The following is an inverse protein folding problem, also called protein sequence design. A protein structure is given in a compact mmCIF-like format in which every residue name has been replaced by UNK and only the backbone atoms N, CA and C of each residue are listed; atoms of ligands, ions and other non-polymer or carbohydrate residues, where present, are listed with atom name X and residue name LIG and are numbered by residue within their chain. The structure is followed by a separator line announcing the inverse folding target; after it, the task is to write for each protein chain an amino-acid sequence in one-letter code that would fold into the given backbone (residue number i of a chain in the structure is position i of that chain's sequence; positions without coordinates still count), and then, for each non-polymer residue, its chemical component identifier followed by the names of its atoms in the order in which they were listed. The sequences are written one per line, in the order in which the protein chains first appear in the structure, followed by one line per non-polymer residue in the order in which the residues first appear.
data_IF_084611828840
#
_entry.id   IF_084611828840
#
_cell.length_a   1.000
_cell.length_b   1.000
_cell.length_c   1.000
_cell.angle_alpha   90.00
_cell.angle_beta   90.00
_cell.angle_gamma   90.00
#
_symmetry.space_group_name_H-M   'P 1'
#
loop_
_entity.id
_entity.type
_entity.pdbx_description
1 polymer ?
#
# COMPACT_ATOMS: atom_id res chain seq x y z
N UNK A 1 29.50 1.56 -15.02
CA UNK A 1 29.83 0.26 -14.12
C UNK A 1 28.97 0.47 -12.69
N UNK A 2 28.26 -0.29 -12.36
CA UNK A 2 27.31 -0.89 -11.73
C UNK A 2 27.16 0.03 -10.32
N UNK A 3 25.53 0.68 -10.52
CA UNK A 3 24.81 0.81 -10.08
C UNK A 3 24.47 0.21 -8.87
N UNK A 4 24.31 -1.56 -9.24
CA UNK A 4 23.66 -2.34 -8.47
C UNK A 4 24.63 -2.60 -7.08
N UNK A 5 26.62 -2.14 -6.91
CA UNK A 5 27.10 -2.46 -6.10
C UNK A 5 27.35 -1.75 -5.20
N UNK A 6 26.46 -0.47 -5.12
CA UNK A 6 27.02 0.52 -4.60
C UNK A 6 25.83 0.62 -3.32
N UNK A 7 26.25 -0.77 -2.10
CA UNK A 7 25.80 -0.65 -1.11
C UNK A 7 25.91 0.80 -0.53
N UNK A 8 25.24 1.30 -0.23
CA UNK A 8 25.51 2.58 0.18
C UNK A 8 25.62 2.58 1.66
N UNK A 9 26.98 3.23 2.16
CA UNK A 9 27.39 3.19 3.53
C UNK A 9 25.94 3.42 4.12
N UNK A 10 25.28 3.11 4.90
CA UNK A 10 23.67 3.31 5.54
C UNK A 10 24.09 4.48 6.64
N UNK A 11 24.99 5.57 6.66
CA UNK A 11 26.13 6.38 7.29
C UNK A 11 26.53 7.39 6.56
N UNK A 12 26.62 7.56 4.92
CA UNK A 12 27.35 8.43 4.01
C UNK A 12 26.37 9.06 3.32
N UNK A 13 25.29 8.73 2.87
CA UNK A 13 23.95 9.24 2.49
C UNK A 13 23.04 10.49 3.16
N UNK A 14 23.56 10.72 4.58
CA UNK A 14 23.28 12.07 4.94
C UNK A 14 24.43 12.82 4.69
N UNK A 15 25.09 13.08 4.50
CA UNK A 15 26.31 14.20 3.11
C UNK A 15 25.67 15.03 2.44
N UNK A 16 24.41 15.32 1.66
CA UNK A 16 24.08 15.79 0.74
C UNK A 16 23.20 16.86 0.74
N UNK A 17 24.21 18.16 1.31
CA UNK A 17 23.85 19.41 2.02
C UNK A 17 23.13 19.22 3.59
N UNK A 18 24.38 20.10 4.64
CA UNK A 18 24.62 19.21 5.88
C UNK A 18 23.98 21.01 6.05
N UNK A 19 22.70 21.46 6.85
CA UNK A 19 22.73 22.57 6.28
C UNK A 19 22.53 22.83 8.01
N UNK A 20 23.23 23.88 8.51
CA UNK A 20 23.84 24.76 9.60
C UNK A 20 23.11 23.59 10.81
N UNK A 21 24.40 22.84 10.95
CA UNK A 21 24.13 22.39 12.35
C UNK A 21 25.29 23.33 12.92
N UNK A 22 25.07 23.95 14.32
CA UNK A 22 25.66 24.67 15.10
C UNK A 22 26.30 23.81 16.27
N UNK A 23 26.52 23.85 17.35
CA UNK A 23 27.19 22.73 18.14
C UNK A 23 26.80 21.99 18.90
N UNK A 24 26.11 20.96 17.64
CA UNK A 24 25.11 19.89 17.84
C UNK A 24 26.30 18.24 17.64
N UNK A 25 26.33 17.42 18.66
CA UNK A 25 26.99 16.48 18.73
C UNK A 25 26.99 15.78 17.21
N UNK A 26 27.43 14.92 16.56
CA UNK A 26 27.63 14.55 15.60
C UNK A 26 26.46 13.36 15.35
N UNK A 27 26.71 12.29 16.92
CA UNK A 27 25.71 11.72 16.47
C UNK A 27 24.09 11.34 16.57
N UNK A 28 23.71 12.88 17.45
CA UNK A 28 22.88 13.39 17.65
C UNK A 28 21.97 13.74 16.31
N UNK A 29 22.66 14.44 15.31
CA UNK A 29 22.74 15.05 14.37
C UNK A 29 22.69 14.15 13.09
N UNK A 30 23.20 13.08 13.44
CA UNK A 30 22.95 11.84 11.86
C UNK A 30 21.48 10.63 12.09
N UNK A 31 21.51 11.24 14.04
CA UNK A 31 19.64 10.31 14.35
C UNK A 31 18.78 10.81 13.66
N UNK A 32 18.95 11.88 13.88
CA UNK A 32 17.32 13.20 13.68
C UNK A 32 17.35 12.86 11.59
N UNK A 33 18.93 13.07 11.20
CA UNK A 33 18.37 12.89 9.68
C UNK A 33 18.04 11.83 9.26
N UNK A 34 18.03 10.40 9.91
CA UNK A 34 17.49 9.62 8.96
C UNK A 34 16.19 8.95 9.90
N UNK A 35 15.72 9.88 11.05
CA UNK A 35 14.59 9.78 11.67
C UNK A 35 13.54 10.58 10.51
N UNK A 36 14.01 11.82 10.27
CA UNK A 36 13.44 12.43 9.45
C UNK A 36 13.22 12.22 7.82
N UNK A 37 14.35 11.29 7.50
CA UNK A 37 14.34 10.76 6.06
C UNK A 37 13.45 9.38 6.08
N UNK A 38 13.36 9.15 7.01
CA UNK A 38 12.42 7.52 7.29
C UNK A 38 11.11 8.24 7.60
N UNK A 39 10.73 9.54 8.15
CA UNK A 39 9.17 10.26 8.29
C UNK A 39 8.30 10.73 7.54
N UNK A 40 9.55 11.91 6.52
CA UNK A 40 9.09 13.22 5.96
C UNK A 40 8.66 12.66 4.26
N UNK A 41 7.61 12.30 4.53
CA UNK A 41 6.78 11.89 2.42
C UNK A 41 7.00 13.03 1.65
N UNK A 42 7.58 14.32 2.00
CA UNK A 42 7.97 15.01 0.98
C UNK A 42 9.71 15.45 0.69
N UNK A 43 10.02 14.43 0.96
CA UNK A 43 11.32 14.42 0.48
C UNK A 43 11.76 13.10 -0.56
N UNK A 44 11.84 12.89 -1.24
CA UNK A 44 12.28 11.72 -2.40
C UNK A 44 13.65 11.63 -2.62
N UNK A 45 14.31 10.56 -2.15
CA UNK A 45 15.87 10.78 -2.75
C UNK A 45 15.58 10.03 -4.30
N UNK A 46 16.81 10.24 -4.73
CA UNK A 46 16.86 9.95 -6.45
C UNK A 46 17.53 8.07 -6.36
N UNK A 47 16.78 7.47 -7.08
CA UNK A 47 17.35 5.67 -7.27
C UNK A 47 16.26 4.76 -6.65
N UNK A 48 16.71 3.83 -6.52
CA UNK A 48 15.78 2.42 -5.90
C UNK A 48 15.43 2.54 -4.69
N UNK A 49 16.10 2.74 -4.41
CA UNK A 49 16.34 2.86 -2.68
C UNK A 49 15.53 4.03 -2.24
N UNK A 50 15.60 5.04 -2.42
CA UNK A 50 14.38 5.73 -2.25
C UNK A 50 13.27 5.65 -2.91
N UNK A 51 12.78 5.04 -4.19
CA UNK A 51 11.65 4.33 -4.30
C UNK A 51 11.21 3.65 -3.53
N UNK A 52 12.19 2.83 -3.03
CA UNK A 52 11.50 1.36 -2.33
C UNK A 52 10.79 2.48 -0.72
N UNK A 53 11.53 3.33 -0.33
CA UNK A 53 11.45 4.12 1.00
C UNK A 53 9.92 4.79 0.53
N UNK A 54 9.97 5.71 -0.54
CA UNK A 54 8.82 6.03 -1.14
C UNK A 54 7.50 4.97 -0.07
N UNK A 55 7.25 4.36 -1.21
CA UNK A 55 6.53 3.17 -1.53
C UNK A 55 5.88 2.72 0.33
N UNK A 56 7.25 2.33 1.00
CA UNK A 56 6.61 2.28 2.34
C UNK A 56 6.00 3.01 2.89
N UNK A 57 6.31 4.15 3.10
CA UNK A 57 5.98 5.14 3.74
C UNK A 57 4.09 5.24 3.06
N UNK A 58 3.97 5.21 1.99
CA UNK A 58 2.85 5.25 0.93
C UNK A 58 2.04 4.02 1.87
N UNK A 59 2.23 3.17 1.80
CA UNK A 59 1.62 1.50 2.44
C UNK A 59 1.77 1.62 3.54
N UNK A 60 2.36 2.42 4.36
CA UNK A 60 2.18 2.39 6.07
C UNK A 60 1.27 3.57 6.16
N UNK A 61 0.81 4.13 5.51
CA UNK A 61 0.08 5.41 5.96
C UNK A 61 -0.83 4.94 5.41
N UNK A 62 -0.96 4.23 4.42
CA UNK A 62 -2.66 3.21 3.75
C UNK A 62 -2.87 2.04 4.92
N UNK A 63 -2.18 1.61 5.61
CA UNK A 63 -2.38 0.47 6.52
C UNK A 63 -3.02 1.42 7.78
N UNK A 64 -2.43 2.77 8.12
CA UNK A 64 -3.09 3.12 9.25
C UNK A 64 -4.15 4.04 9.28
N UNK A 65 -4.31 3.93 7.76
CA UNK A 65 -6.09 5.01 7.96
C UNK A 65 -6.78 3.53 7.85
N UNK A 66 -6.59 2.79 6.76
CA UNK A 66 -7.28 1.10 6.71
C UNK A 66 -7.56 0.30 8.39
N UNK A 67 -6.59 0.82 9.33
CA UNK A 67 -6.39 -0.12 10.32
C UNK A 67 -7.57 0.92 11.22
N UNK A 68 -7.30 1.89 11.62
CA UNK A 68 -8.06 3.06 12.12
C UNK A 68 -9.58 3.09 11.82
N UNK A 69 -10.12 2.77 10.25
CA UNK A 69 -11.15 2.65 9.80
C UNK A 69 -11.79 1.67 9.82
N UNK A 70 -10.89 0.46 9.89
CA UNK A 70 -11.57 -0.69 10.39
C UNK A 70 -12.66 -0.62 11.58
N UNK A 71 -11.40 -0.23 12.20
CA UNK A 71 -11.83 0.11 14.08
C UNK A 71 -13.24 1.12 14.58
N UNK A 72 -12.72 2.04 13.55
CA UNK A 72 -13.87 2.86 13.57
C UNK A 72 -14.91 2.41 13.26
N UNK A 73 -15.65 2.05 12.37
CA UNK A 73 -16.87 1.23 11.79
C UNK A 73 -17.07 0.14 12.56
N UNK A 74 -16.20 -0.40 13.29
CA UNK A 74 -16.78 -1.12 14.55
C UNK A 74 -16.99 -0.53 15.53
N UNK A 75 -16.81 0.79 16.45
CA UNK A 75 -17.68 1.44 16.65
C UNK A 75 -18.68 1.91 16.69
N UNK A 76 -18.87 2.30 15.45
CA UNK A 76 -20.20 2.83 15.03
C UNK A 76 -21.16 1.53 15.22
N UNK A 77 -20.94 0.56 14.31
CA UNK A 77 -21.39 -0.49 14.55
C UNK A 77 -22.48 -0.71 15.76
N UNK A 78 -21.58 -1.30 16.64
CA UNK A 78 -21.90 -1.37 17.81
C UNK A 78 -22.09 -0.38 18.81
N UNK A 79 -22.23 1.08 18.31
CA UNK A 79 -22.92 2.07 18.92
C UNK A 79 -22.10 2.43 20.23
N UNK A 80 -20.80 2.36 20.47
CA UNK A 80 -19.54 3.31 21.05
C UNK A 80 -19.59 4.81 20.28
N UNK A 81 -19.73 4.49 19.46
CA UNK A 81 -19.94 6.06 18.81
C UNK A 81 -21.53 6.19 17.88
N UNK A 82 -21.38 7.44 17.50
CA UNK A 82 -22.26 7.79 16.52
C UNK A 82 -24.00 7.42 17.65
N UNK A 83 -23.84 7.03 18.59
CA UNK A 83 -25.29 6.76 19.54
C UNK A 83 -25.93 8.37 19.95
N UNK A 84 -25.67 9.24 19.29
CA UNK A 84 -25.78 10.97 19.53
C UNK A 84 -25.56 11.27 21.41
N UNK A 85 -24.16 11.09 21.79
CA UNK A 85 -23.56 11.88 23.18
C UNK A 85 -23.29 12.75 22.60
N UNK A 86 -23.04 13.89 23.59
CA UNK A 86 -22.01 14.98 23.42
C UNK A 86 -20.84 15.51 22.50
N UNK A 87 -20.01 14.13 22.99
CA UNK A 87 -18.99 13.91 22.04
C UNK A 87 -19.19 13.72 20.68
N UNK A 88 -19.80 13.01 19.92
CA UNK A 88 -20.44 12.85 18.91
C UNK A 88 -20.84 14.16 18.17
N UNK A 89 -21.55 15.04 18.54
CA UNK A 89 -21.89 16.23 17.97
C UNK A 89 -21.00 17.22 18.31
N UNK A 90 -19.66 17.00 19.00
CA UNK A 90 -18.69 17.94 18.97
C UNK A 90 -17.66 17.69 17.73
N UNK A 91 -17.69 16.16 17.23
CA UNK A 91 -16.48 15.89 16.40
C UNK A 91 -17.32 16.16 14.88
N UNK A 92 -18.78 15.85 14.76
CA UNK A 92 -19.29 16.49 13.93
C UNK A 92 -19.42 17.79 13.31
N UNK A 93 -19.30 18.99 14.02
CA UNK A 93 -19.01 19.92 14.43
C UNK A 93 -17.82 20.24 13.89
N UNK A 94 -16.64 19.94 14.39
CA UNK A 94 -15.39 19.78 14.07
C UNK A 94 -14.67 19.23 12.88
N UNK A 95 -15.85 18.51 12.53
CA UNK A 95 -15.57 17.69 11.38
C UNK A 95 -16.61 18.96 9.92
N UNK A 96 -17.33 19.08 10.15
CA UNK A 96 -17.94 20.57 8.99
C UNK A 96 -17.20 21.33 9.36
N UNK A 97 -15.94 22.02 10.15
CA UNK A 97 -15.33 23.40 10.59
C UNK A 97 -14.35 23.36 9.46
N UNK A 98 -13.44 21.90 9.29
CA UNK A 98 -12.56 22.02 8.46
C UNK A 98 -12.49 22.36 6.74
N UNK A 99 -13.64 22.58 6.01
CA UNK A 99 -13.92 23.00 4.86
C UNK A 99 -14.12 24.22 4.56
N UNK A 100 -14.74 24.52 6.28
CA UNK A 100 -14.81 26.35 6.01
C UNK A 100 -13.82 27.06 6.46
N UNK A 101 -12.99 26.27 7.34
CA UNK A 101 -11.00 27.07 7.65
C UNK A 101 -10.11 26.98 6.27
N UNK A 102 -10.60 25.87 5.62
CA UNK A 102 -9.57 25.55 4.33
C UNK A 102 -10.25 26.85 3.48
N UNK A 103 -11.46 27.00 3.71
CA UNK A 103 -12.50 28.33 2.74
C UNK A 103 -11.55 29.32 2.80
N UNK A 104 -12.02 29.64 4.11
CA UNK A 104 -11.31 31.23 4.80
C UNK A 104 -9.92 31.38 4.51
N UNK A 105 -8.87 30.20 4.92
CA UNK A 105 -7.62 30.28 4.29
C UNK A 105 -7.78 30.39 2.71
N UNK A 106 -8.04 29.75 2.02
CA UNK A 106 -8.00 30.55 -0.05
C UNK A 106 -8.77 31.92 0.31
N UNK A 107 -9.54 32.01 1.07
CA UNK A 107 -10.12 33.52 0.41
C UNK A 107 -9.01 34.89 1.40
N UNK A 108 -8.01 34.37 2.31
CA UNK A 108 -6.86 35.01 3.09
C UNK A 108 -6.01 35.36 1.96
N UNK A 109 -5.77 33.93 1.47
CA UNK A 109 -4.65 33.49 0.09
C UNK A 109 -5.05 34.75 -1.15
N UNK A 110 -6.10 34.60 -1.53
CA UNK A 110 -5.90 35.64 -2.50
C UNK A 110 -6.46 37.23 -2.56
N UNK A 111 -6.40 37.27 -1.08
CA UNK A 111 -6.36 38.86 -0.61
C UNK A 111 -7.95 39.63 -0.89
N UNK A 112 -8.74 38.02 -0.15
CA UNK A 112 -10.71 38.86 -0.81
C UNK A 112 -10.89 39.32 0.94
N UNK A 113 -10.47 38.69 1.76
CA UNK A 113 -10.51 38.67 3.22
C UNK A 113 -9.11 39.12 3.84
N UNK A 114 -9.31 39.96 5.12
CA UNK A 114 -8.22 40.10 5.88
C UNK A 114 -7.52 39.26 6.08
N UNK A 115 -6.39 38.85 6.76
CA UNK A 115 -5.37 37.93 7.70
C UNK A 115 -5.90 38.31 9.11
N UNK A 116 -6.48 37.71 9.78
CA UNK A 116 -6.39 37.70 11.44
C UNK A 116 -5.54 36.83 11.62
N UNK A 117 -4.30 37.51 12.64
CA UNK A 117 -3.36 36.61 13.11
C UNK A 117 -3.62 36.87 14.66
N UNK A 118 -3.46 35.87 15.43
CA UNK A 118 -3.45 35.39 16.67
C UNK A 118 -1.94 35.34 17.41
N UNK A 119 -1.56 36.30 18.01
CA UNK A 119 0.17 36.00 17.86
C UNK A 119 0.78 35.78 16.61
N UNK A 120 1.69 34.35 16.49
CA UNK A 120 2.15 34.17 14.80
C UNK A 120 1.57 33.32 14.02
N UNK A 121 0.19 33.13 14.59
CA UNK A 121 -0.70 31.86 13.54
C UNK A 121 -1.38 32.62 13.56
N UNK A 122 -2.42 32.38 12.30
CA UNK A 122 -3.28 32.42 11.47
C UNK A 122 -4.69 32.25 12.36
N UNK A 123 -5.30 33.28 12.47
CA UNK A 123 -6.95 32.74 13.48
C UNK A 123 -7.31 31.12 12.57
N UNK A 124 -7.03 31.33 11.38
CA UNK A 124 -8.08 29.90 10.61
C UNK A 124 -7.06 29.19 10.83
N UNK A 125 -5.64 29.02 10.71
CA UNK A 125 -4.80 28.11 11.14
C UNK A 125 -5.30 27.34 12.63
N UNK A 126 -5.38 28.23 13.63
CA UNK A 126 -5.97 27.99 14.85
C UNK A 126 -6.96 27.43 15.03
N UNK A 127 -7.94 27.30 14.18
CA UNK A 127 -9.42 26.74 14.14
C UNK A 127 -9.08 25.61 13.86
N UNK A 128 -8.59 25.33 12.41
CA UNK A 128 -7.75 24.02 11.97
C UNK A 128 -7.26 23.15 12.83
N UNK A 129 -6.01 23.87 13.40
CA UNK A 129 -5.57 22.82 14.93
C UNK A 129 -6.24 22.28 15.46
N UNK A 130 -7.58 23.50 16.36
CA UNK A 130 -8.50 22.80 16.95
C UNK A 130 -9.38 21.53 16.63
N UNK A 131 -10.10 22.05 15.42
CA UNK A 131 -10.80 21.30 14.93
C UNK A 131 -10.47 19.43 14.73
N UNK A 132 -8.83 19.47 14.15
CA UNK A 132 -8.17 17.88 13.98
C UNK A 132 -8.03 17.47 15.29
N UNK A 133 -7.99 18.27 16.27
CA UNK A 133 -7.89 17.77 18.05
C UNK A 133 -8.77 17.40 18.26
N UNK A 134 -9.56 17.95 18.31
CA UNK A 134 -11.13 17.41 18.33
C UNK A 134 -11.57 15.98 17.75
N UNK A 135 -11.39 16.33 16.42
CA UNK A 135 -11.55 14.31 15.67
C UNK A 135 -10.45 13.57 16.18
N UNK A 136 -9.47 13.99 16.22
CA UNK A 136 -8.06 13.09 16.81
C UNK A 136 -8.41 12.36 18.09
N UNK A 137 -9.29 13.30 19.21
CA UNK A 137 -9.37 12.46 20.40
C UNK A 137 -11.16 11.49 20.19
N UNK A 138 -11.78 12.53 19.24
CA UNK A 138 -12.94 11.41 19.12
C UNK A 138 -12.89 10.06 18.39
N UNK A 139 -11.45 9.92 17.51
CA UNK A 139 -11.07 8.80 17.49
C UNK A 139 -10.54 7.71 18.26
N UNK A 140 -9.58 8.55 19.00
CA UNK A 140 -9.09 7.75 19.92
C UNK A 140 -10.02 7.49 20.97
N UNK A 141 -10.69 8.28 21.71
CA UNK A 141 -12.32 7.83 22.55
C UNK A 141 -12.68 6.22 21.67
N UNK A 142 -13.31 6.07 20.65
CA UNK A 142 -13.53 4.97 19.35
C UNK A 142 -12.60 3.79 19.88
N UNK A 143 -11.51 4.54 19.36
CA UNK A 143 -10.40 3.08 19.31
C UNK A 143 -10.12 2.40 21.00
N UNK A 144 -9.92 3.15 22.15
CA UNK A 144 -9.83 2.54 23.57
C UNK A 144 -11.54 1.77 23.62
N UNK A 145 -12.21 1.99 23.49
CA UNK A 145 -13.57 1.14 23.72
C UNK A 145 -13.54 -0.12 23.39
N UNK A 146 -12.86 0.21 21.61
CA UNK A 146 -13.59 -0.75 21.38
C UNK A 146 -12.41 -1.90 21.29
N UNK A 147 -11.28 -1.50 21.23
CA UNK A 147 -10.04 -2.52 21.39
C UNK A 147 -10.16 -3.23 22.52
N UNK A 148 -10.85 -2.35 24.12
CA UNK A 148 -10.87 -3.30 25.42
C UNK A 148 -11.94 -4.11 25.40
N UNK A 149 -12.78 -3.99 24.80
CA UNK A 149 -14.03 -4.95 24.56
C UNK A 149 -13.49 -6.03 23.77
N UNK A 150 -13.19 -5.84 22.52
CA UNK A 150 -13.17 -6.30 21.52
C UNK A 150 -11.67 -7.23 20.53
N UNK A 151 -10.88 -5.83 20.91
CA UNK A 151 -9.17 -6.39 20.93
C UNK A 151 -8.75 -7.44 21.35
N UNK A 152 -7.79 -7.89 20.43
CA UNK A 152 -6.78 -9.22 21.53
C UNK A 152 -5.59 -8.39 22.27
N UNK A 153 -5.22 -8.88 23.28
CA UNK A 153 -3.39 -8.38 23.71
C UNK A 153 -2.84 -7.45 22.69
N UNK A 154 -2.54 -8.31 21.48
CA UNK A 154 -1.51 -7.78 20.50
C UNK A 154 -2.05 -6.57 19.97
N UNK A 155 -3.39 -6.59 19.92
CA UNK A 155 -3.99 -5.07 19.18
C UNK A 155 -4.12 -3.84 20.34
N UNK A 156 -3.90 -3.87 21.76
CA UNK A 156 -3.74 -2.83 22.61
C UNK A 156 -2.57 -2.55 22.43
N UNK A 157 -1.13 -3.56 22.26
CA UNK A 157 0.51 -3.27 22.08
C UNK A 157 0.37 -2.02 20.68
N UNK A 158 -0.29 -2.72 19.92
CA UNK A 158 -0.49 -1.87 18.85
C UNK A 158 -1.10 -0.45 18.60
N UNK A 159 -1.47 -0.04 19.99
CA UNK A 159 -2.73 1.04 19.64
C UNK A 159 -1.19 1.73 20.81
N UNK A 160 -0.83 1.11 21.84
CA UNK A 160 0.17 1.66 22.58
C UNK A 160 1.37 1.98 22.03
N UNK A 161 1.82 1.10 21.12
CA UNK A 161 3.01 2.06 19.93
C UNK A 161 2.75 3.09 19.00
N UNK A 162 1.33 3.44 18.06
CA UNK A 162 1.10 3.97 17.78
C UNK A 162 0.80 5.39 18.57
N UNK A 163 0.69 5.41 20.07
CA UNK A 163 1.25 6.57 20.86
C UNK A 163 2.26 6.73 21.22
N UNK A 164 3.07 6.15 21.02
CA UNK A 164 4.66 6.03 21.11
C UNK A 164 5.61 6.56 19.78
N UNK A 165 4.51 6.12 19.17
CA UNK A 165 5.67 6.73 17.90
C UNK A 165 4.61 8.11 17.22
N UNK A 166 3.55 8.49 18.26
CA UNK A 166 3.17 9.91 17.65
C UNK A 166 3.82 10.85 18.61
N UNK A 167 4.77 10.85 20.17
CA UNK A 167 5.46 11.20 20.67
C UNK A 167 7.11 11.15 20.03
N UNK A 168 7.04 9.77 19.54
CA UNK A 168 8.64 10.14 18.91
C UNK A 168 8.24 11.15 17.92
N UNK A 169 7.10 11.15 16.62
CA UNK A 169 7.53 12.23 15.67
C UNK A 169 7.31 13.49 16.25
N UNK A 170 6.53 13.73 17.28
CA UNK A 170 6.14 15.76 17.73
C UNK A 170 7.92 16.00 18.32
N UNK A 171 8.46 14.66 19.08
CA UNK A 171 9.63 15.14 19.66
C UNK A 171 10.44 15.33 18.54
N UNK A 172 10.97 14.23 17.37
CA UNK A 172 11.70 14.83 15.69
C UNK A 172 11.26 15.59 16.09
N UNK A 173 10.36 16.81 15.43
CA UNK A 173 9.64 17.61 15.05
C UNK A 173 10.66 19.30 15.82
N UNK A 174 9.99 19.08 17.20
CA UNK A 174 10.27 19.67 17.55
C UNK A 174 12.00 20.02 17.81
N UNK A 175 12.62 18.57 17.79
CA UNK A 175 14.22 18.69 18.19
C UNK A 175 14.61 19.51 17.00
N UNK A 176 14.55 19.24 15.88
CA UNK A 176 14.93 19.80 14.36
C UNK A 176 14.20 21.32 14.30
N UNK A 177 13.80 21.70 14.85
CA UNK A 177 13.43 23.07 15.23
C UNK A 177 14.24 23.71 15.76
N UNK A 178 14.28 23.27 16.91
CA UNK A 178 15.21 23.75 17.84
C UNK A 178 16.82 23.96 17.38
N UNK A 179 16.96 23.20 16.87
CA UNK A 179 18.20 22.77 16.52
C UNK A 179 18.85 23.07 14.98
N UNK A 180 17.48 24.11 14.39
CA UNK A 180 17.90 25.00 13.35
C UNK A 180 18.25 24.24 11.91
N UNK A 181 17.74 22.80 11.93
CA UNK A 181 17.58 21.99 11.13
C UNK A 181 16.51 22.04 9.87
N UNK A 182 15.48 22.89 10.34
CA UNK A 182 14.02 23.17 9.43
C UNK A 182 14.62 24.70 8.64
N UNK A 183 15.04 25.42 9.10
CA UNK A 183 15.59 26.65 8.56
C UNK A 183 16.54 26.14 7.42
N UNK A 184 17.44 25.48 7.43
CA UNK A 184 18.25 25.09 6.75
C UNK A 184 18.44 24.37 5.32
N UNK A 185 17.07 23.88 5.50
CA UNK A 185 16.10 23.08 4.49
C UNK A 185 15.71 23.75 3.54
N UNK A 186 14.81 25.03 3.78
CA UNK A 186 14.02 26.12 3.28
C UNK A 186 14.51 27.60 3.58
N UNK A 187 16.25 28.10 2.96
CA UNK A 187 16.39 28.98 3.59
C UNK A 187 15.73 29.92 3.40
N UNK A 188 14.99 30.07 2.31
CA UNK A 188 13.71 31.19 1.97
C UNK A 188 12.69 31.66 2.75
N UNK A 189 12.91 30.78 3.92
CA UNK A 189 10.90 31.04 4.98
C UNK A 189 11.80 31.04 6.38
N UNK A 190 11.35 31.93 6.65
CA UNK A 190 11.01 32.15 8.42
C UNK A 190 10.36 31.00 9.30
N UNK A 191 11.44 30.36 9.61
CA UNK A 191 10.79 29.17 10.11
C UNK A 191 10.09 29.26 11.93
N UNK A 192 8.60 29.46 12.04
CA UNK A 192 8.54 29.65 13.40
C UNK A 192 8.09 27.93 14.31
N UNK A 193 7.96 28.48 15.18
CA UNK A 193 7.73 27.13 16.26
C UNK A 193 6.53 26.19 15.73
N UNK A 194 5.63 26.96 14.87
CA UNK A 194 4.67 26.17 14.58
C UNK A 194 4.81 25.44 13.35
N UNK A 195 5.98 25.39 13.01
CA UNK A 195 6.57 24.75 11.21
C UNK A 195 7.14 23.11 11.90
N UNK A 196 7.59 23.31 13.56
CA UNK A 196 8.12 21.91 14.11
C UNK A 196 7.02 21.33 14.33
N UNK A 197 6.51 21.60 14.97
CA UNK A 197 4.71 20.60 14.65
C UNK A 197 4.10 20.38 14.18
N UNK A 198 4.29 20.95 12.93
CA UNK A 198 3.34 20.87 11.62
C UNK A 198 4.44 19.32 10.99
N UNK A 199 5.55 19.63 11.35
CA UNK A 199 6.14 18.68 10.76
C UNK A 199 6.44 17.68 11.64
N UNK A 200 6.62 18.03 12.73
CA UNK A 200 6.61 16.60 13.74
C UNK A 200 4.62 16.03 13.73
N UNK A 201 4.10 16.53 13.27
CA UNK A 201 2.82 15.65 13.22
C UNK A 201 2.77 15.05 12.03
N UNK A 202 3.27 15.38 10.57
CA UNK A 202 3.70 14.61 9.72
C UNK A 202 4.51 13.50 9.87
N UNK A 203 5.58 13.60 10.39
CA UNK A 203 6.53 12.24 10.79
C UNK A 203 5.66 11.31 11.73
N UNK A 204 5.06 11.93 12.63
CA UNK A 204 4.01 11.05 13.20
C UNK A 204 3.22 10.48 12.75
N UNK A 205 2.41 10.65 11.95
CA UNK A 205 1.48 10.33 10.88
C UNK A 205 2.14 9.14 10.53
N UNK A 206 3.50 8.86 9.60
CA UNK A 206 4.15 7.73 9.18
C UNK A 206 4.97 6.83 10.10
N UNK A 207 5.03 7.50 10.93
CA UNK A 207 5.75 6.40 12.28
C UNK A 207 4.38 5.62 13.06
N UNK A 208 3.55 6.24 13.36
CA UNK A 208 2.49 5.19 13.56
C UNK A 208 1.84 4.37 12.39
N UNK A 209 2.25 4.92 11.17
CA UNK A 209 2.28 3.73 9.90
C UNK A 209 3.18 2.65 9.65
N UNK A 210 4.33 2.83 10.24
CA UNK A 210 4.97 1.77 10.88
C UNK A 210 4.67 0.62 11.57
N UNK A 211 4.06 1.13 12.62
CA UNK A 211 3.87 0.56 13.84
C UNK A 211 2.74 -0.80 13.11
N UNK A 212 1.89 -0.35 12.70
CA UNK A 212 0.92 -0.98 12.09
C UNK A 212 1.58 -1.75 10.84
N UNK A 213 2.04 -1.30 9.93
CA UNK A 213 2.59 -2.03 8.75
C UNK A 213 3.66 -3.22 9.47
N UNK A 214 4.50 -3.29 10.30
CA UNK A 214 5.03 -4.11 11.17
C UNK A 214 4.14 -5.16 11.55
N UNK A 215 3.02 -4.64 12.30
CA UNK A 215 1.77 -5.84 12.50
C UNK A 215 1.10 -6.73 11.31
N UNK A 216 0.97 -5.83 10.40
CA UNK A 216 0.53 -6.49 9.25
C UNK A 216 1.41 -7.81 8.77
N UNK A 217 2.66 -7.56 8.52
CA UNK A 217 3.98 -7.73 7.85
C UNK A 217 4.20 -9.03 9.21
N UNK A 218 3.91 -9.07 10.02
CA UNK A 218 4.30 -10.28 11.36
C UNK A 218 3.20 -10.94 11.26
N UNK A 219 2.09 -10.46 11.09
CA UNK A 219 0.66 -11.81 10.83
C UNK A 219 0.84 -12.26 9.40
N UNK A 220 1.48 -11.57 8.30
CA UNK A 220 1.37 -11.80 6.85
C UNK A 220 2.66 -13.03 7.07
N UNK A 221 3.57 -12.84 7.72
CA UNK A 221 4.99 -13.30 8.04
C UNK A 221 4.47 -14.81 8.79
N UNK A 222 4.11 -14.86 9.63
CA UNK A 222 3.96 -15.91 10.21
C UNK A 222 2.92 -16.31 9.92
N UNK A 223 1.79 -16.33 8.76
CA UNK A 223 0.99 -17.09 7.87
C UNK A 223 1.69 -17.74 6.79
N UNK A 224 2.56 -17.50 6.20
CA UNK A 224 3.68 -17.66 5.31
C UNK A 224 4.74 -18.54 5.38
N UNK A 225 5.22 -18.51 7.08
CA UNK A 225 5.99 -19.64 7.30
C UNK A 225 5.52 -20.82 7.83
N UNK A 226 4.12 -20.92 8.21
CA UNK A 226 3.00 -22.25 8.25
C UNK A 226 2.53 -22.37 6.66
N UNK A 227 2.69 -22.05 6.00
CA UNK A 227 2.04 -22.82 4.52
C UNK A 227 3.27 -24.06 3.79
N UNK A 228 2.15 -24.66 3.94
CA UNK A 228 3.47 -26.47 3.68
C UNK A 228 3.26 -25.92 2.36
N UNK A 229 4.63 -26.33 1.49
CA UNK A 229 4.76 -26.21 0.22
C UNK A 229 4.02 -28.07 -0.92
N UNK A 230 4.14 -28.82 0.14
CA UNK A 230 3.57 -29.91 -0.10
C UNK A 230 1.64 -30.09 -0.69
N UNK A 231 1.52 -29.73 0.56
CA UNK A 231 -0.11 -29.34 0.76
C UNK A 231 -0.51 -28.18 -0.84
N UNK A 232 0.04 -27.21 -0.88
CA UNK A 232 0.18 -26.13 -1.66
C UNK A 232 0.40 -27.34 -3.41
N UNK A 233 1.17 -27.80 -3.52
CA UNK A 233 1.36 -28.94 -4.52
C UNK A 233 0.44 -29.81 -5.04
N UNK A 234 -0.09 -30.16 -4.34
CA UNK A 234 -1.46 -31.03 -4.08
C UNK A 234 -2.78 -30.59 -4.61
N UNK A 235 -3.31 -29.36 -4.39
CA UNK A 235 -3.71 -28.68 -4.38
C UNK A 235 -3.83 -27.89 -5.90
N UNK A 236 -2.62 -27.54 -6.30
CA UNK A 236 -2.25 -27.25 -7.48
C UNK A 236 -2.15 -28.13 -8.52
N UNK A 237 -1.85 -29.81 -8.36
CA UNK A 237 -2.23 -30.72 -9.11
C UNK A 237 -3.21 -31.44 -9.63
N UNK A 238 -4.29 -31.22 -8.14
CA UNK A 238 -5.57 -31.14 -8.11
C UNK A 238 -6.44 -29.94 -9.08
N UNK A 239 -6.35 -28.75 -9.14
CA UNK A 239 -6.55 -27.75 -10.12
C UNK A 239 -6.03 -28.02 -11.79
N UNK A 240 -4.73 -28.54 -11.53
CA UNK A 240 -4.52 -28.69 -13.16
C UNK A 240 -5.56 -30.27 -14.12
N UNK A 241 -5.62 -31.44 -12.82
CA UNK A 241 -6.89 -32.13 -13.64
C UNK A 241 -7.85 -31.91 -13.76
N UNK A 242 -8.37 -31.09 -12.90
CA UNK A 242 -9.77 -30.04 -12.66
C UNK A 242 -10.16 -29.62 -14.25
N UNK A 243 -8.50 -28.16 -14.16
CA UNK A 243 -8.71 -27.91 -15.61
C UNK A 243 -8.99 -28.84 -16.87
N UNK A 244 -7.74 -29.34 -16.93
CA UNK A 244 -7.91 -30.66 -18.34
C UNK A 244 -9.09 -31.63 -18.19
N UNK A 245 -9.49 -32.03 -17.46
CA UNK A 245 -10.78 -33.06 -17.41
C UNK A 245 -12.13 -32.53 -17.32
N UNK A 246 -12.56 -31.79 -16.82
CA UNK A 246 -13.70 -31.17 -16.33
C UNK A 246 -14.02 -29.84 -17.25
N UNK A 247 -13.18 -28.67 -17.34
CA UNK A 247 -13.18 -27.80 -18.11
C UNK A 247 -13.10 -27.80 -19.42
N UNK A 248 -12.11 -28.48 -19.99
CA UNK A 248 -11.28 -29.17 -21.15
C UNK A 248 -10.92 -27.28 -21.59
N UNK A 249 -10.44 -26.60 -20.48
CA UNK A 249 -10.09 -25.58 -21.20
C UNK A 249 -8.45 -25.13 -21.79
N UNK A 250 -7.84 -26.27 -21.51
CA UNK A 250 -5.99 -26.28 -22.43
C UNK A 250 -6.39 -26.66 -24.04
N UNK A 251 -7.44 -27.76 -24.13
CA UNK A 251 -8.06 -28.37 -25.21
C UNK A 251 -9.32 -26.74 -26.54
N UNK A 252 -10.09 -26.40 -25.79
CA UNK A 252 -10.51 -25.54 -26.46
C UNK A 252 -9.42 -24.20 -26.97
N UNK A 253 -8.61 -24.02 -25.99
CA UNK A 253 -7.74 -22.68 -26.01
C UNK A 253 -6.83 -23.17 -27.42
N UNK A 254 -5.86 -24.65 -27.59
CA UNK A 254 -5.39 -25.08 -27.82
C UNK A 254 -5.83 -25.46 -30.07
N UNK A 255 -6.91 -25.90 -29.39
CA UNK A 255 -8.17 -25.93 -30.91
C UNK A 255 -8.33 -24.40 -31.48
N UNK A 256 -8.67 -23.71 -30.66
CA UNK A 256 -8.58 -21.69 -31.38
C UNK A 256 -7.47 -21.53 -31.82
N UNK A 257 -6.64 -21.63 -31.10
CA UNK A 257 -4.90 -21.55 -31.69
C UNK A 257 -4.59 -21.87 -33.15
N UNK A 258 -5.21 -23.18 -33.28
CA UNK A 258 -4.40 -23.91 -33.93
C UNK A 258 -5.33 -23.88 -35.46
N UNK A 259 -6.58 -23.36 -35.10
CA UNK A 259 -7.79 -22.89 -36.14
C UNK A 259 -7.44 -21.73 -36.26
N UNK A 260 -7.14 -20.83 -35.50
CA UNK A 260 -6.81 -19.13 -36.03
C UNK A 260 -5.31 -19.29 -36.68
N UNK A 261 -4.32 -20.12 -36.61
CA UNK A 261 -3.35 -20.66 -37.49
C UNK A 261 -3.69 -21.34 -38.92
N UNK A 262 -4.26 -22.07 -38.94
CA UNK A 262 -4.68 -22.38 -39.94
C UNK A 262 -5.36 -21.13 -41.20
N UNK A 263 -5.96 -20.29 -40.43
CA UNK A 263 -6.19 -18.95 -41.51
C UNK A 263 -5.59 -18.08 -41.74
N UNK A 264 -4.34 -17.97 -40.45
CA UNK A 264 -3.03 -17.66 -40.78
C UNK A 264 -2.37 -17.02 -42.42
N UNK A 265 -2.49 -18.06 -42.70
CA UNK A 265 -1.68 -18.85 -44.60
C UNK A 265 -2.53 -17.72 -45.61
N UNK A 266 -3.73 -17.40 -44.88
CA UNK A 266 -4.54 -16.64 -46.34
C UNK A 266 -4.63 -15.22 -45.81
N UNK A 267 -4.30 -14.79 -44.59
CA UNK A 267 -4.43 -13.56 -43.90
C UNK A 267 -2.79 -13.26 -44.03
N UNK A 268 -1.59 -13.67 -44.45
CA UNK A 268 -0.53 -12.87 -44.17
C UNK A 268 -0.02 -13.08 -45.40
N UNK A 269 -0.38 -12.01 -46.35
CA UNK A 269 0.33 -12.05 -48.22
C UNK A 269 1.18 -10.63 -47.78
N UNK A 270 2.19 -10.59 -47.79
CA UNK A 270 3.03 -9.63 -48.01
C UNK A 270 3.59 -9.10 -48.82
N UNK A 271 3.80 -8.06 -49.24
CA UNK A 271 4.10 -7.27 -50.73
C UNK A 271 5.55 -7.33 -50.65
N UNK A 272 6.22 -7.93 -49.58
CA UNK A 272 7.86 -8.50 -49.59
C UNK A 272 8.12 -9.71 -48.81
N UNK A 273 8.90 -10.49 -49.28
CA UNK A 273 9.25 -11.50 -48.61
C UNK A 273 10.32 -11.24 -48.01
N UNK A 274 10.65 -10.63 -47.27
CA UNK A 274 11.42 -9.82 -46.37
C UNK A 274 10.81 -9.53 -45.01
N UNK A 275 9.64 -9.16 -44.62
CA UNK A 275 8.57 -8.68 -44.31
C UNK A 275 7.62 -9.68 -43.33
N UNK A 276 7.63 -11.11 -44.11
CA UNK A 276 6.82 -12.49 -43.73
C UNK A 276 6.99 -12.91 -42.32
N UNK A 277 8.73 -12.90 -42.25
CA UNK A 277 8.52 -13.47 -40.52
C UNK A 277 8.51 -12.51 -39.37
N UNK A 278 8.70 -11.06 -39.46
CA UNK A 278 8.42 -10.15 -38.97
C UNK A 278 6.83 -9.98 -38.46
N UNK A 279 5.98 -10.00 -39.52
CA UNK A 279 4.43 -9.80 -39.24
C UNK A 279 4.00 -11.49 -38.85
N UNK A 280 4.49 -12.25 -39.21
CA UNK A 280 4.30 -13.84 -38.51
C UNK A 280 4.43 -13.92 -37.17
N UNK A 281 5.59 -13.60 -36.43
CA UNK A 281 6.30 -13.60 -35.22
C UNK A 281 5.24 -12.70 -34.34
N UNK A 282 4.84 -11.52 -34.96
CA UNK A 282 4.25 -10.55 -34.43
C UNK A 282 2.89 -10.84 -33.94
N UNK A 283 1.92 -10.85 -34.88
CA UNK A 283 0.48 -11.43 -35.18
C UNK A 283 0.33 -12.85 -34.37
N UNK A 284 1.19 -13.91 -34.03
CA UNK A 284 1.35 -15.17 -33.16
C UNK A 284 1.52 -14.97 -31.84
N UNK A 285 2.78 -14.13 -31.63
CA UNK A 285 2.34 -13.37 -30.39
C UNK A 285 1.56 -12.51 -29.73
N UNK A 286 1.21 -11.33 -30.93
CA UNK A 286 -0.16 -10.83 -30.06
C UNK A 286 -1.19 -12.35 -30.26
N UNK A 287 -1.54 -12.94 -31.22
CA UNK A 287 -2.65 -13.80 -30.79
C UNK A 287 -2.56 -14.61 -29.43
N UNK A 288 -1.53 -15.20 -29.45
CA UNK A 288 -1.19 -16.17 -28.19
C UNK A 288 -1.60 -15.11 -26.55
N UNK A 289 -0.73 -14.16 -26.51
CA UNK A 289 -1.10 -13.15 -25.50
C UNK A 289 -2.28 -12.68 -25.46
N UNK A 290 -3.46 -13.16 -25.98
CA UNK A 290 -4.40 -12.80 -25.87
C UNK A 290 -5.84 -13.83 -25.57
N UNK A 291 -5.41 -15.08 -26.65
CA UNK A 291 -6.10 -16.04 -25.84
C UNK A 291 -5.32 -16.27 -24.64
N UNK A 292 -4.57 -16.66 -24.54
CA UNK A 292 -3.98 -16.71 -23.06
C UNK A 292 -4.15 -15.64 -21.89
N UNK A 293 -4.22 -14.77 -21.99
CA UNK A 293 -5.07 -13.86 -21.28
C UNK A 293 -6.11 -14.00 -20.92
N UNK A 294 -7.11 -14.05 -21.99
CA UNK A 294 -8.39 -14.17 -21.97
C UNK A 294 -8.50 -15.65 -21.15
N UNK A 295 -8.24 -16.65 -21.55
CA UNK A 295 -8.57 -17.87 -20.82
C UNK A 295 -8.20 -17.75 -18.99
N UNK A 296 -7.02 -16.66 -19.39
CA UNK A 296 -6.73 -16.39 -17.17
C UNK A 296 -7.48 -15.71 -17.00
N UNK A 297 -7.97 -14.48 -17.33
CA UNK A 297 -9.12 -13.77 -16.74
C UNK A 297 -10.33 -14.00 -16.94
N UNK A 298 -10.72 -14.95 -17.46
CA UNK A 298 -12.02 -15.78 -17.30
C UNK A 298 -11.90 -17.13 -16.32
N UNK A 299 -11.20 -17.72 -16.65
CA UNK A 299 -11.15 -19.07 -16.07
C UNK A 299 -10.69 -18.75 -14.33
N UNK A 300 -9.56 -18.16 -14.09
CA UNK A 300 -9.43 -17.49 -12.44
C UNK A 300 -10.11 -17.39 -11.98
N UNK A 301 -11.21 -15.92 -11.99
CA UNK A 301 -12.22 -15.66 -11.52
C UNK A 301 -13.52 -16.56 -10.76
N UNK A 302 -13.50 -17.27 -12.34
CA UNK A 302 -14.85 -17.85 -12.65
C UNK A 302 -15.11 -19.36 -11.79
N UNK A 303 -13.73 -19.84 -11.22
CA UNK A 303 -12.86 -21.70 -10.56
C UNK A 303 -13.22 -21.28 -9.38
N UNK A 304 -13.63 -20.28 -8.22
CA UNK A 304 -13.74 -20.47 -7.31
C UNK A 304 -15.56 -20.20 -6.83
N UNK A 305 -16.08 -19.41 -7.48
CA UNK A 305 -17.81 -19.39 -7.80
C UNK A 305 -18.20 -21.03 -8.08
N UNK A 306 -17.45 -21.22 -9.08
CA UNK A 306 -18.11 -22.54 -9.35
C UNK A 306 -18.11 -23.82 -8.68
N UNK A 307 -16.69 -23.56 -7.67
CA UNK A 307 -16.45 -24.71 -6.65
C UNK A 307 -17.88 -24.65 -5.15
N UNK A 308 -17.89 -23.13 -4.91
CA UNK A 308 -19.30 -22.50 -4.60
C UNK A 308 -20.23 -23.48 -4.78
N UNK A 309 -21.17 -23.09 -5.91
CA UNK A 309 -22.03 -23.91 -6.71
C UNK A 309 -21.98 -24.96 -6.76
N UNK A 310 -21.27 -26.11 -6.56
CA UNK A 310 -21.17 -27.50 -7.12
C UNK A 310 -20.99 -28.30 -5.34
N UNK A 311 -20.97 -27.26 -4.60
CA UNK A 311 -21.05 -27.81 -2.47
C UNK A 311 -19.38 -28.34 -2.22
N UNK A 312 -18.45 -28.51 -3.44
CA UNK A 312 -17.61 -29.32 -3.63
C UNK A 312 -16.48 -28.73 -2.69
N UNK A 313 -16.67 -27.28 -2.38
CA UNK A 313 -16.30 -26.31 -1.19
C UNK A 313 -15.90 -26.83 0.10
N UNK A 314 -16.84 -27.06 0.41
CA UNK A 314 -17.47 -27.51 1.66
C UNK A 314 -16.80 -28.90 1.94
N UNK A 315 -16.41 -29.69 1.65
CA UNK A 315 -15.29 -30.84 1.51
C UNK A 315 -13.70 -30.44 1.74
N UNK A 316 -13.18 -29.09 1.23
CA UNK A 316 -12.15 -28.38 1.14
C UNK A 316 -11.67 -28.34 2.16
N UNK A 317 -12.85 -27.18 2.54
CA UNK A 317 -13.03 -26.13 3.61
C UNK A 317 -12.96 -27.25 5.59
N UNK A 318 -13.74 -28.36 5.11
CA UNK A 318 -14.03 -29.07 6.44
C UNK A 318 -11.92 -30.02 6.53
N UNK A 319 -11.55 -29.74 5.79
CA UNK A 319 -10.06 -30.63 6.08
C UNK A 319 -9.49 -29.45 6.35
N UNK A 320 -8.30 -29.05 7.54
CA UNK A 320 -7.92 -28.48 7.79
C UNK A 320 -6.33 -27.58 7.16
N UNK A 321 -7.00 -26.85 5.71
CA UNK A 321 -6.51 -26.32 5.03
C UNK A 321 -6.53 -24.92 5.00
N UNK A 322 -5.23 -24.03 5.16
CA UNK A 322 -4.98 -22.33 5.20
C UNK A 322 -6.11 -22.15 4.36
N UNK A 323 -6.62 -20.76 4.12
CA UNK A 323 -7.65 -20.29 3.36
C UNK A 323 -6.07 -19.31 2.41
N UNK A 324 -5.08 -19.50 2.63
CA UNK A 324 -4.18 -19.18 1.59
C UNK A 324 -3.25 -19.82 1.05
N UNK A 325 -3.03 -21.13 1.74
CA UNK A 325 -2.90 -22.55 0.75
C UNK A 325 -3.41 -22.85 -0.29
N UNK A 326 -4.88 -22.52 -0.01
CA UNK A 326 -6.12 -22.80 -1.40
C UNK A 326 -5.89 -21.82 -2.44
N UNK A 327 -5.69 -20.43 -1.98
CA UNK A 327 -5.78 -19.83 -2.90
C UNK A 327 -3.87 -19.67 -4.12
N UNK A 328 -3.12 -19.97 -3.32
CA UNK A 328 -2.52 -20.01 -3.81
C UNK A 328 -1.67 -21.32 -4.94
N UNK A 329 -2.43 -22.33 -3.87
CA UNK A 329 -2.16 -23.48 -4.80
C UNK A 329 -2.87 -23.97 -6.34
N UNK A 330 -3.85 -23.28 -6.14
CA UNK A 330 -5.09 -22.84 -7.30
C UNK A 330 -4.08 -21.82 -8.39
N UNK A 331 -3.39 -21.06 -7.86
CA UNK A 331 -2.59 -19.46 -8.67
C UNK A 331 -1.45 -20.60 -9.02
N UNK A 332 -1.06 -21.15 -8.28
CA UNK A 332 0.35 -22.11 -9.13
C UNK A 332 0.00 -22.82 -10.13
N UNK A 333 -1.48 -23.68 -9.93
CA UNK A 333 -1.99 -24.86 -10.85
C UNK A 333 -1.92 -23.94 -12.54
N UNK A 334 -2.81 -22.67 -12.07
CA UNK A 334 -3.26 -22.44 -13.18
C UNK A 334 -1.89 -21.84 -13.67
N UNK A 335 -1.04 -21.30 -13.21
CA UNK A 335 0.35 -20.46 -13.98
C UNK A 335 1.19 -21.90 -14.67
N UNK A 336 0.94 -23.07 -13.75
CA UNK A 336 1.60 -24.10 -14.39
C UNK A 336 1.15 -24.60 -16.02
N UNK A 337 -0.31 -24.35 -15.59
CA UNK A 337 -1.25 -24.53 -17.27
C UNK A 337 -0.74 -23.78 -18.13
N UNK A 338 -0.86 -22.89 -17.59
CA UNK A 338 -0.50 -21.40 -19.13
C UNK A 338 0.71 -21.75 -19.30
N UNK A 339 2.06 -22.06 -18.88
CA UNK A 339 3.38 -22.50 -18.94
C UNK A 339 3.40 -23.74 -19.50
N UNK A 340 2.48 -24.36 -19.59
CA UNK A 340 2.43 -26.20 -20.27
C UNK A 340 1.93 -25.62 -21.82
N UNK A 341 0.83 -24.27 -22.22
CA UNK A 341 0.78 -24.09 -22.95
C UNK A 341 1.14 -22.87 -23.76
N UNK A 342 1.68 -22.23 -23.38
CA UNK A 342 2.99 -21.70 -23.69
C UNK A 342 3.83 -22.12 -24.76
N UNK A 343 4.30 -23.15 -24.26
CA UNK A 343 5.66 -24.66 -24.36
C UNK A 343 4.79 -25.12 -25.61
N UNK A 344 3.51 -25.38 -25.53
CA UNK A 344 2.68 -26.22 -27.01
C UNK A 344 2.60 -25.24 -27.95
N UNK A 345 2.33 -24.23 -27.85
CA UNK A 345 2.27 -22.97 -28.69
C UNK A 345 3.56 -22.64 -29.33
N UNK A 346 4.56 -22.54 -28.84
CA UNK A 346 6.42 -22.23 -29.30
C UNK A 346 6.56 -23.71 -29.73
N UNK A 347 6.02 -24.91 -29.78
CA UNK A 347 6.27 -26.06 -30.15
C UNK A 347 5.67 -26.13 -31.55
N UNK A 348 4.41 -25.51 -31.49
CA UNK A 348 3.71 -25.61 -32.61
C UNK A 348 3.95 -24.59 -34.07
N UNK A 349 4.48 -23.42 -33.33
CA UNK A 349 5.02 -22.46 -34.20
C UNK A 349 6.25 -22.60 -34.67
N UNK A 350 6.96 -23.51 -34.45
CA UNK A 350 8.72 -24.05 -34.17
C UNK A 350 8.23 -24.90 -35.71
N UNK A 351 7.03 -25.89 -35.64
CA UNK A 351 6.95 -26.86 -36.59
C UNK A 351 6.51 -26.54 -38.36
#
# INVERSE_FOLDING_TARGET
MSSLLALPPIWAQAGAGNPAAGDVPRWLRNTLLWLFLYGEPAFQTSGLLGGWLTWIKAISLLCFVSWIGSWLIKAIKEGYLGRGRWYDFVALAAALMIPVTVLVRTLEATKQLPVYVVGSVPLAALVTYLALLVLALWVEVGLWRTLRRFGRSPDIMVLLGIHLALVLGLAVGVLMQRFGFLPAMNPNQKTTWSDGLVYGARLSAIYMGYVILLRILMLFGRELFAVRGRRLYAIAQLSVHEANRKMWAPWVVVIVFALVLAFTHWFLQPPRAAEMGRLFVATLTLLCSLLLTAMVTILVPLSLPTDIQQQTISTVVCKPVRRLELIWGRMIGFMALVTVLVVVFGSISLA
#
